data_IF_056235164522
#
_entry.id   IF_056235164522
#
_cell.length_a   1.000
_cell.length_b   1.000
_cell.length_c   1.000
_cell.angle_alpha   90.00
_cell.angle_beta   90.00
_cell.angle_gamma   90.00
#
_symmetry.space_group_name_H-M   'P 1'
#
loop_
_entity.id
_entity.type
_entity.pdbx_description
1 polymer ?
#
# COMPACT_ATOMS: atom_id res chain seq x y z
N UNK A 1 -17.01 -29.16 -1.28
CA UNK A 1 -15.49 -28.84 0.03
C UNK A 1 -15.05 -27.78 -1.24
N UNK A 2 -15.40 -26.30 -0.07
CA UNK A 2 -13.78 -25.41 -0.26
C UNK A 2 -12.83 -25.60 0.04
N UNK A 3 -11.90 -26.34 -0.92
CA UNK A 3 -10.43 -25.99 -0.24
C UNK A 3 -10.17 -24.47 -0.10
N UNK A 4 -9.62 -24.23 1.09
CA UNK A 4 -8.76 -23.25 2.05
C UNK A 4 -7.61 -22.67 0.82
N UNK A 5 -7.79 -21.52 1.02
CA UNK A 5 -6.94 -21.02 -0.21
C UNK A 5 -5.42 -21.07 0.96
N UNK A 6 -4.55 -21.88 -0.14
CA UNK A 6 -2.92 -22.03 0.16
C UNK A 6 -2.52 -21.01 1.36
N UNK A 7 -2.98 -19.62 1.15
CA UNK A 7 -2.89 -18.48 2.40
C UNK A 7 -3.32 -18.99 3.80
N UNK A 8 -4.62 -19.25 3.76
CA UNK A 8 -5.15 -19.45 4.83
C UNK A 8 -4.82 -21.02 5.89
N UNK A 9 -4.09 -21.83 5.52
CA UNK A 9 -3.19 -22.89 5.52
C UNK A 9 -2.16 -22.61 6.48
N UNK A 10 -1.43 -21.73 5.84
CA UNK A 10 -0.44 -21.06 5.91
C UNK A 10 -0.32 -20.37 7.20
N UNK A 11 -1.04 -19.20 7.46
CA UNK A 11 -1.42 -18.28 8.48
C UNK A 11 -1.91 -19.26 9.66
N UNK A 12 -2.61 -20.38 9.31
CA UNK A 12 -3.23 -21.40 10.52
C UNK A 12 -1.67 -22.25 11.43
N UNK A 13 -1.09 -22.38 10.76
CA UNK A 13 0.52 -23.23 11.02
C UNK A 13 1.02 -22.01 12.00
N UNK A 14 0.60 -20.55 12.04
CA UNK A 14 1.15 -19.66 13.05
C UNK A 14 0.57 -19.56 14.20
N UNK A 15 -0.87 -20.14 13.81
CA UNK A 15 -1.74 -20.03 15.07
C UNK A 15 -0.91 -19.85 16.41
N UNK A 16 -0.51 -21.07 16.90
CA UNK A 16 -0.11 -21.25 18.37
C UNK A 16 0.61 -20.11 18.73
N UNK A 17 2.19 -19.82 17.91
CA UNK A 17 3.26 -18.88 17.97
C UNK A 17 2.22 -17.14 18.31
N UNK A 18 0.90 -17.08 17.21
CA UNK A 18 0.74 -15.72 17.34
C UNK A 18 -0.01 -15.54 18.73
N UNK A 19 -0.89 -16.61 19.31
CA UNK A 19 -1.70 -16.30 19.94
C UNK A 19 -0.17 -16.19 21.52
N UNK A 20 0.53 -16.77 21.38
CA UNK A 20 1.29 -16.83 22.30
C UNK A 20 2.36 -14.96 22.26
N UNK A 21 2.71 -14.82 21.16
CA UNK A 21 2.93 -13.29 21.13
C UNK A 21 1.80 -12.29 21.65
N UNK A 22 0.60 -12.51 21.08
CA UNK A 22 -0.04 -11.86 21.57
C UNK A 22 -0.57 -11.89 23.11
N UNK A 23 -0.61 -13.16 23.84
CA UNK A 23 -0.66 -12.87 25.43
C UNK A 23 0.41 -12.23 25.93
N UNK A 24 1.67 -12.47 25.35
CA UNK A 24 2.68 -11.91 26.12
C UNK A 24 2.76 -10.16 26.20
N UNK A 25 2.27 -9.46 24.61
CA UNK A 25 1.82 -8.44 24.41
C UNK A 25 0.85 -7.11 24.93
N UNK A 26 -0.07 -8.31 25.62
CA UNK A 26 -1.34 -7.59 26.23
C UNK A 26 -0.26 -7.54 27.71
N UNK A 27 0.50 -8.14 28.49
CA UNK A 27 0.90 -7.55 29.74
C UNK A 27 1.12 -6.48 30.04
N UNK A 28 0.36 -6.03 31.02
CA UNK A 28 1.44 -4.62 31.70
C UNK A 28 3.25 -4.83 32.44
N UNK A 29 3.00 -5.81 32.50
CA UNK A 29 4.81 -5.85 32.71
C UNK A 29 5.36 -7.18 32.52
N UNK A 30 6.54 -7.03 31.50
CA UNK A 30 7.02 -8.10 31.10
C UNK A 30 8.17 -8.38 32.02
N UNK A 31 8.28 -10.00 31.81
CA UNK A 31 9.53 -10.64 32.73
C UNK A 31 10.28 -11.18 31.71
N UNK A 32 11.99 -10.93 32.06
CA UNK A 32 12.80 -11.67 31.25
C UNK A 32 12.39 -12.56 30.40
N UNK A 33 12.02 -13.60 31.44
CA UNK A 33 11.81 -15.07 29.91
C UNK A 33 10.66 -14.39 29.20
N UNK A 34 9.86 -13.43 29.55
CA UNK A 34 8.72 -12.82 28.42
C UNK A 34 9.14 -12.23 27.31
N UNK A 35 10.28 -11.42 27.72
CA UNK A 35 11.41 -10.45 26.99
C UNK A 35 11.69 -11.47 25.66
N UNK A 36 12.52 -12.42 26.52
CA UNK A 36 13.44 -13.55 25.46
C UNK A 36 12.52 -14.22 23.96
N UNK A 37 11.21 -14.66 25.19
CA UNK A 37 10.60 -14.90 23.86
C UNK A 37 9.81 -14.31 23.15
N UNK A 38 9.68 -12.65 23.48
CA UNK A 38 9.42 -12.64 22.04
C UNK A 38 10.31 -12.17 21.05
N UNK A 39 11.70 -11.98 21.78
CA UNK A 39 12.76 -11.85 20.69
C UNK A 39 12.96 -13.35 19.69
N UNK A 40 12.98 -14.10 20.39
CA UNK A 40 12.56 -15.62 19.96
C UNK A 40 11.84 -15.35 18.67
N UNK A 41 10.49 -15.42 18.83
CA UNK A 41 9.32 -14.94 17.69
C UNK A 41 9.63 -14.15 16.59
N UNK A 42 9.99 -13.31 16.84
CA UNK A 42 10.87 -11.94 15.77
C UNK A 42 11.56 -12.19 15.19
N UNK A 43 12.65 -13.13 16.08
CA UNK A 43 13.50 -13.54 14.87
C UNK A 43 13.53 -14.13 13.92
N UNK A 44 12.47 -15.26 14.72
CA UNK A 44 11.69 -16.43 13.44
C UNK A 44 11.42 -15.71 12.33
N UNK A 45 10.23 -14.67 12.62
CA UNK A 45 9.72 -13.75 11.71
C UNK A 45 10.17 -12.50 10.52
N UNK A 46 11.96 -12.77 10.71
CA UNK A 46 12.94 -12.27 10.00
C UNK A 46 13.15 -13.33 9.01
N UNK A 47 12.42 -14.11 9.02
CA UNK A 47 12.70 -15.35 7.42
C UNK A 47 11.78 -15.67 6.80
N UNK A 48 10.29 -15.86 8.06
CA UNK A 48 8.92 -15.85 7.13
C UNK A 48 8.21 -14.72 7.48
N UNK A 49 7.86 -14.65 5.91
CA UNK A 49 7.24 -13.45 5.46
C UNK A 49 5.66 -13.52 5.76
N UNK A 50 5.22 -14.72 5.88
CA UNK A 50 3.70 -14.70 6.20
C UNK A 50 3.84 -14.57 8.15
N UNK A 51 4.68 -14.96 9.09
CA UNK A 51 4.64 -14.18 10.01
C UNK A 51 4.80 -13.34 10.54
N UNK A 52 5.99 -12.59 9.98
CA UNK A 52 5.87 -10.93 9.40
C UNK A 52 4.99 -10.33 9.81
N UNK A 53 4.41 -10.51 8.29
CA UNK A 53 2.47 -9.86 8.27
C UNK A 53 1.92 -10.03 9.49
N UNK A 54 1.84 -11.31 9.64
CA UNK A 54 0.84 -11.41 10.91
C UNK A 54 1.17 -10.89 11.81
N UNK A 55 2.26 -10.23 12.55
CA UNK A 55 2.84 -9.84 13.77
C UNK A 55 2.59 -8.54 13.73
N UNK A 56 3.04 -7.88 12.60
CA UNK A 56 2.45 -6.47 11.99
C UNK A 56 0.59 -6.15 12.53
N UNK A 57 0.51 -6.97 11.63
CA UNK A 57 -1.28 -7.30 11.67
C UNK A 57 -1.53 -6.96 13.69
N UNK A 58 -1.33 -8.18 14.21
CA UNK A 58 -1.50 -7.90 15.51
C UNK A 58 -1.07 -6.55 16.49
N UNK A 59 0.10 -5.95 16.34
CA UNK A 59 0.71 -5.00 16.21
C UNK A 59 0.04 -4.09 16.00
N UNK A 60 -0.59 -3.79 15.21
CA UNK A 60 -1.56 -2.76 14.43
C UNK A 60 -2.82 -2.73 15.45
N UNK A 61 -3.44 -3.82 15.49
CA UNK A 61 -4.92 -4.05 15.88
C UNK A 61 -4.47 -3.96 17.57
N UNK A 62 -3.18 -4.06 18.52
CA UNK A 62 -3.21 -4.00 19.94
C UNK A 62 -3.04 -2.08 19.85
N UNK A 63 -2.51 -1.94 19.08
CA UNK A 63 -1.86 -0.36 19.04
C UNK A 63 -3.04 0.63 18.88
N UNK A 64 -4.54 -0.10 18.08
CA UNK A 64 -5.76 0.64 17.83
C UNK A 64 -6.70 0.14 19.45
N UNK A 65 -6.15 -0.93 19.53
CA UNK A 65 -7.24 -1.10 20.95
C UNK A 65 -6.50 -0.31 21.88
N UNK A 66 -5.23 -0.26 22.54
CA UNK A 66 -5.00 0.55 23.42
C UNK A 66 -4.39 2.13 23.00
N UNK A 67 -5.49 2.62 21.67
CA UNK A 67 -5.36 4.09 21.90
C UNK A 67 -4.09 4.29 21.59
N UNK A 68 -3.27 4.20 21.30
CA UNK A 68 -1.75 4.26 20.96
C UNK A 68 -1.51 4.90 19.73
N UNK A 69 -2.46 4.64 18.67
CA UNK A 69 -2.78 5.27 17.55
C UNK A 69 -3.46 5.88 17.51
N UNK A 70 -3.53 7.79 16.93
CA UNK A 70 -4.61 8.43 16.68
C UNK A 70 -4.97 8.32 15.08
N UNK A 71 -6.06 8.15 15.38
CA UNK A 71 -6.55 7.62 13.71
C UNK A 71 -6.89 8.76 13.16
N UNK A 72 -7.23 10.04 13.42
CA UNK A 72 -7.34 11.50 13.40
C UNK A 72 -6.21 11.83 12.55
N UNK A 73 -5.30 11.75 13.18
CA UNK A 73 -3.63 12.40 12.62
C UNK A 73 -3.00 11.56 11.53
N UNK A 74 -3.67 9.71 11.33
CA UNK A 74 -3.69 9.12 10.53
C UNK A 74 -4.21 9.28 9.19
N UNK A 75 -5.56 9.32 9.12
CA UNK A 75 -6.47 10.01 8.61
C UNK A 75 -6.06 11.37 7.71
N UNK A 76 -5.51 12.29 8.56
CA UNK A 76 -5.42 13.81 8.44
C UNK A 76 -4.06 13.63 7.18
N UNK A 77 -3.39 12.80 7.69
CA UNK A 77 -1.92 12.93 7.15
C UNK A 77 -1.98 12.07 5.61
N UNK A 78 -3.19 11.15 5.39
CA UNK A 78 -2.97 10.59 4.24
C UNK A 78 -4.00 11.33 3.26
N UNK A 79 -5.25 12.13 4.12
CA UNK A 79 -5.84 13.18 2.98
C UNK A 79 -4.50 14.46 2.60
N UNK A 80 -3.89 14.79 3.37
CA UNK A 80 -2.86 15.55 2.63
C UNK A 80 -2.31 15.04 2.14
N UNK A 81 -1.53 13.93 1.85
CA UNK A 81 -0.79 13.26 0.84
C UNK A 81 -1.83 13.00 -0.56
N UNK A 82 -2.94 12.71 -0.15
CA UNK A 82 -3.79 12.34 -1.33
C UNK A 82 -3.78 13.84 -2.34
N UNK A 83 -3.81 14.80 -1.37
CA UNK A 83 -3.78 16.39 -1.84
C UNK A 83 -2.87 16.54 -2.69
N UNK A 84 -1.85 16.50 -2.18
CA UNK A 84 -0.39 16.90 -2.86
C UNK A 84 -0.17 16.05 -4.28
N UNK A 85 -0.61 14.40 -4.09
CA UNK A 85 -0.46 13.82 -5.43
C UNK A 85 -1.54 14.24 -6.12
N UNK A 86 -2.85 14.66 -5.94
CA UNK A 86 -3.67 14.81 -6.82
C UNK A 86 -2.99 16.31 -7.41
N UNK A 87 -2.56 17.11 -6.55
CA UNK A 87 -2.50 18.54 -7.26
C UNK A 87 -0.96 18.60 -8.15
N UNK A 88 0.29 17.39 -7.65
CA UNK A 88 1.21 17.16 -8.65
C UNK A 88 0.83 17.04 -10.31
N UNK A 89 0.00 15.75 -9.93
CA UNK A 89 -0.67 14.91 -11.17
C UNK A 89 -1.28 16.15 -12.20
N UNK A 90 -2.41 17.25 -11.28
CA UNK A 90 -2.74 17.88 -12.43
C UNK A 90 -1.47 19.20 -12.85
N UNK A 91 -0.68 19.43 -12.15
CA UNK A 91 -0.12 20.31 -12.65
C UNK A 91 1.00 19.83 -13.46
N UNK A 92 1.19 18.39 -13.59
CA UNK A 92 2.49 17.98 -14.62
C UNK A 92 1.64 17.63 -16.39
N UNK A 93 0.25 17.61 -15.33
CA UNK A 93 -0.74 17.01 -16.59
C UNK A 93 -0.94 18.73 -17.58
N UNK A 94 -1.44 19.27 -16.93
CA UNK A 94 -1.44 21.00 -17.26
C UNK A 94 0.11 20.99 -18.01
N UNK A 95 1.21 21.32 -17.46
CA UNK A 95 2.24 21.51 -18.03
C UNK A 95 3.13 20.72 -19.35
N UNK A 96 2.81 19.61 -19.37
CA UNK A 96 2.40 18.54 -20.70
C UNK A 96 1.68 18.81 -21.68
N UNK A 97 -0.16 19.49 -21.55
CA UNK A 97 -0.86 19.85 -22.57
C UNK A 97 -0.28 21.20 -22.58
N UNK A 98 0.10 22.49 -22.21
CA UNK A 98 1.37 23.49 -22.84
C UNK A 98 2.24 23.13 -23.53
N UNK A 99 2.87 22.53 -23.46
CA UNK A 99 4.07 22.18 -24.23
C UNK A 99 3.78 21.78 -25.40
N UNK A 100 2.56 20.74 -25.50
CA UNK A 100 2.41 20.33 -26.87
C UNK A 100 1.71 21.33 -27.55
N UNK A 101 0.67 22.34 -26.84
CA UNK A 101 0.33 23.08 -27.74
C UNK A 101 0.75 24.50 -28.15
N UNK A 102 2.02 24.71 -27.77
CA UNK A 102 3.57 25.54 -27.63
C UNK A 102 4.10 24.84 -29.02
N UNK A 103 4.22 23.58 -29.27
CA UNK A 103 4.87 23.08 -30.30
C UNK A 103 3.97 23.35 -31.74
N UNK A 104 5.00 23.88 -32.12
CA UNK A 104 4.77 24.16 -33.79
C UNK A 104 4.10 23.57 -34.57
N UNK A 105 4.51 21.84 -34.48
CA UNK A 105 4.14 20.57 -35.41
C UNK A 105 3.06 20.00 -34.91
N UNK A 106 1.99 20.69 -34.44
CA UNK A 106 0.98 20.06 -33.76
C UNK A 106 -0.59 20.38 -34.75
N UNK A 107 -0.22 21.94 -35.60
CA UNK A 107 -0.99 22.77 -36.38
C UNK A 107 -1.35 21.86 -37.74
N UNK A 108 -0.53 21.16 -37.97
CA UNK A 108 -0.68 20.69 -39.52
C UNK A 108 -1.35 19.15 -39.66
N UNK A 109 -2.22 19.22 -38.89
CA UNK A 109 -2.92 17.42 -39.16
C UNK A 109 -4.63 17.88 -39.70
N UNK A 110 -5.04 18.92 -39.69
CA UNK A 110 -6.51 19.44 -39.87
C UNK A 110 -6.03 19.69 -42.14
N UNK A 111 -5.84 18.77 -42.27
CA UNK A 111 -6.03 18.90 -44.25
C UNK A 111 -6.99 17.57 -44.19
N UNK A 112 -8.03 17.98 -44.01
CA UNK A 112 -9.37 17.22 -44.52
C UNK A 112 -8.91 16.61 -45.84
N UNK A 113 -9.20 15.22 -45.82
CA UNK A 113 -9.16 14.73 -47.53
C UNK A 113 -10.37 14.97 -48.05
N UNK A 114 -10.82 15.84 -48.99
CA UNK A 114 -11.69 16.54 -49.88
C UNK A 114 -10.88 16.94 -51.46
N UNK A 115 -10.95 15.98 -52.19
CA UNK A 115 -11.46 16.73 -53.55
C UNK A 115 -10.43 17.19 -54.08
N UNK A 116 -9.86 16.80 -55.85
CA UNK A 116 -9.69 16.70 -56.60
C UNK A 116 -9.62 15.55 -57.75
N UNK A 117 -10.32 15.05 -58.30
CA UNK A 117 -10.30 14.24 -59.51
C UNK A 117 -9.75 15.00 -61.05
N UNK A 118 -9.32 13.80 -61.78
CA UNK A 118 -8.95 14.29 -62.97
C UNK A 118 -7.70 14.24 -63.38
N UNK A 119 -6.95 13.47 -63.77
CA UNK A 119 -6.62 13.55 -65.28
C UNK A 119 -5.26 12.99 -65.93
N UNK A 120 -5.39 11.90 -66.76
CA UNK A 120 -4.20 11.91 -68.04
C UNK A 120 -2.84 11.18 -67.53
N UNK A 121 -2.39 9.89 -68.24
CA UNK A 121 -2.02 9.85 -68.86
C UNK A 121 -1.81 8.12 -69.48
#
# INVERSE_FOLDING_TARGET
>A
MTESPAFIQHALRHRDLLQEYCDISVKLLLSDTDADRISDILTMAETDPMLSFLIDEIDHILAHLYRLIDDSETERTQRQLQQTLNQNWLDQTLLNIANRLQDPQTNSLSQSPQERHQSIR
#
